data_IF_878911845381
#
_entry.id   IF_878911845381
#
_cell.length_a   1.000
_cell.length_b   1.000
_cell.length_c   1.000
_cell.angle_alpha   90.00
_cell.angle_beta   90.00
_cell.angle_gamma   90.00
#
_symmetry.space_group_name_H-M   'P 1'
#
loop_
_entity.id
_entity.type
_entity.pdbx_description
1 polymer ?
#
# COMPACT_ATOMS: atom_id res chain seq x y z
N UNK A 1 -12.23 -23.13 -14.69
CA UNK A 1 -11.62 -24.20 -16.54
C UNK A 1 -10.97 -23.20 -17.55
N UNK A 2 -12.43 -22.74 -18.31
CA UNK A 2 -12.00 -22.00 -19.22
C UNK A 2 -11.59 -20.38 -18.82
N UNK A 3 -12.30 -19.92 -17.64
CA UNK A 3 -11.49 -18.51 -17.46
C UNK A 3 -10.21 -18.83 -16.90
N UNK A 4 -10.00 -20.06 -16.56
CA UNK A 4 -8.26 -19.61 -15.79
C UNK A 4 -7.75 -20.16 -16.78
N UNK A 5 -7.94 -20.82 -17.98
CA UNK A 5 -7.09 -20.95 -19.13
C UNK A 5 -7.02 -19.63 -19.86
N UNK A 6 -8.07 -19.11 -20.17
CA UNK A 6 -7.71 -18.39 -20.72
C UNK A 6 -8.09 -16.55 -20.49
N UNK A 7 -8.09 -16.47 -19.49
CA UNK A 7 -8.30 -15.01 -18.64
C UNK A 7 -6.62 -15.54 -17.59
N UNK A 8 -6.48 -15.95 -16.88
CA UNK A 8 -5.67 -16.82 -16.19
C UNK A 8 -4.35 -16.90 -16.51
N UNK A 9 -4.27 -17.58 -17.27
CA UNK A 9 -2.98 -17.99 -18.32
C UNK A 9 -2.85 -19.39 -17.47
N UNK A 10 -3.68 -19.85 -17.28
CA UNK A 10 -3.46 -21.33 -16.91
C UNK A 10 -2.73 -22.64 -17.31
N UNK A 11 -2.19 -23.23 -17.32
CA UNK A 11 -1.35 -24.57 -18.27
C UNK A 11 -2.44 -25.59 -17.91
N UNK A 12 -2.89 -26.52 -19.01
CA UNK A 12 -3.86 -27.41 -18.54
C UNK A 12 -2.81 -28.44 -17.30
N UNK A 13 -2.14 -28.57 -17.17
CA UNK A 13 -1.00 -29.25 -16.28
C UNK A 13 -1.55 -28.40 -14.94
N UNK A 14 -1.53 -27.34 -14.23
CA UNK A 14 -1.99 -26.62 -13.31
C UNK A 14 -3.82 -26.87 -13.54
N UNK A 15 -4.08 -26.87 -14.22
CA UNK A 15 -5.61 -27.19 -13.89
C UNK A 15 -6.14 -28.78 -13.50
N UNK A 16 -5.21 -29.66 -13.64
CA UNK A 16 -5.46 -30.64 -13.44
C UNK A 16 -4.86 -31.10 -11.81
N UNK A 17 -3.75 -30.73 -11.38
CA UNK A 17 -2.62 -30.98 -10.40
C UNK A 17 -3.78 -29.29 -9.11
N UNK A 18 -3.92 -28.41 -9.49
CA UNK A 18 -4.15 -27.43 -8.60
C UNK A 18 -6.23 -27.43 -8.61
N UNK A 19 -6.80 -27.21 -9.58
CA UNK A 19 -8.31 -27.06 -9.42
C UNK A 19 -9.05 -28.10 -9.71
N UNK A 20 -8.72 -29.23 -10.11
CA UNK A 20 -9.29 -30.58 -10.35
C UNK A 20 -9.08 -31.87 -9.37
N UNK A 21 -7.90 -31.43 -8.48
CA UNK A 21 -7.05 -32.35 -7.83
C UNK A 21 -8.14 -32.69 -6.34
N UNK A 22 -9.37 -33.29 -6.56
CA UNK A 22 -10.14 -33.24 -5.65
C UNK A 22 -11.64 -34.44 -6.17
N UNK A 23 -12.05 -35.23 -5.05
CA UNK A 23 -12.90 -36.16 -5.48
C UNK A 23 -14.64 -35.29 -5.60
N UNK A 24 -15.13 -35.38 -6.60
CA UNK A 24 -15.04 -36.44 -7.89
C UNK A 24 -14.24 -35.85 -9.22
N UNK A 25 -13.97 -34.11 -9.12
CA UNK A 25 -13.59 -33.70 -10.55
C UNK A 25 -11.76 -34.05 -11.05
N UNK A 26 -11.52 -35.23 -10.25
CA UNK A 26 -9.88 -35.49 -10.64
C UNK A 26 -10.46 -36.40 -11.58
N UNK A 27 -11.92 -37.35 -12.07
CA UNK A 27 -11.71 -37.91 -13.10
C UNK A 27 -12.64 -37.08 -14.10
N UNK A 28 -12.51 -35.77 -14.07
CA UNK A 28 -12.97 -35.12 -15.46
C UNK A 28 -12.27 -35.15 -16.28
N UNK A 29 -12.64 -35.14 -17.48
CA UNK A 29 -12.01 -35.36 -18.58
C UNK A 29 -12.16 -33.79 -19.42
N UNK A 30 -11.05 -33.02 -19.68
CA UNK A 30 -11.39 -31.62 -20.51
C UNK A 30 -10.51 -31.85 -21.78
N UNK A 31 -11.03 -31.23 -22.71
CA UNK A 31 -9.84 -30.53 -24.19
C UNK A 31 -10.09 -29.10 -24.18
N UNK A 32 -9.28 -28.43 -24.41
CA UNK A 32 -9.21 -27.33 -24.81
C UNK A 32 -9.40 -26.45 -26.22
N UNK A 33 -9.65 -26.29 -26.66
CA UNK A 33 -9.74 -25.45 -28.35
C UNK A 33 -9.47 -23.96 -28.26
N UNK A 34 -7.63 -23.98 -29.05
CA UNK A 34 -6.98 -22.89 -28.95
C UNK A 34 -7.85 -21.72 -30.28
N UNK A 35 -8.34 -22.28 -31.11
CA UNK A 35 -8.96 -21.56 -32.00
C UNK A 35 -10.26 -21.36 -32.26
N UNK A 36 -11.22 -21.69 -31.40
CA UNK A 36 -12.35 -21.52 -31.04
C UNK A 36 -12.71 -20.79 -29.67
N UNK A 37 -11.78 -20.75 -29.06
CA UNK A 37 -11.46 -20.50 -27.84
C UNK A 37 -12.01 -20.73 -26.35
N UNK A 38 -12.32 -22.59 -26.51
CA UNK A 38 -12.86 -23.56 -25.76
C UNK A 38 -12.46 -24.20 -24.86
N UNK A 39 -13.26 -24.73 -23.99
CA UNK A 39 -13.39 -26.06 -23.06
C UNK A 39 -14.19 -26.80 -23.18
N UNK A 40 -14.38 -27.84 -23.50
CA UNK A 40 -15.07 -28.98 -23.18
C UNK A 40 -14.64 -29.75 -22.04
N UNK A 41 -16.09 -30.16 -21.22
CA UNK A 41 -15.76 -30.75 -20.13
C UNK A 41 -16.51 -31.78 -19.97
N UNK A 42 -16.37 -33.12 -19.49
CA UNK A 42 -17.21 -34.20 -18.84
C UNK A 42 -16.31 -35.17 -17.89
N UNK A 43 -17.78 -35.68 -16.82
CA UNK A 43 -17.71 -36.30 -15.98
C UNK A 43 -18.02 -37.75 -15.86
N UNK A 44 -16.56 -38.88 -15.81
CA UNK A 44 -17.14 -40.30 -15.85
C UNK A 44 -17.50 -40.28 -17.75
N UNK A 45 -17.49 -39.60 -18.73
CA UNK A 45 -18.07 -39.42 -19.74
C UNK A 45 -19.26 -38.80 -20.02
N UNK A 46 -20.02 -38.48 -18.95
CA UNK A 46 -21.44 -38.53 -19.00
C UNK A 46 -21.69 -36.53 -18.73
N UNK A 47 -22.49 -36.11 -19.10
CA UNK A 47 -22.97 -34.80 -19.13
C UNK A 47 -21.68 -33.72 -19.25
N UNK A 48 -21.27 -34.28 -20.86
CA UNK A 48 -20.51 -33.12 -21.65
C UNK A 48 -21.39 -31.10 -21.61
N UNK A 49 -20.47 -30.70 -21.22
CA UNK A 49 -20.72 -29.22 -21.21
C UNK A 49 -19.37 -28.37 -21.97
N UNK A 50 -19.61 -27.38 -22.61
CA UNK A 50 -18.54 -26.43 -23.19
C UNK A 50 -18.84 -25.49 -22.69
N UNK A 51 -18.16 -24.13 -22.79
CA UNK A 51 -17.67 -23.13 -22.60
C UNK A 51 -16.68 -22.56 -23.39
N UNK A 52 -17.17 -21.26 -23.86
CA UNK A 52 -16.56 -20.70 -24.58
C UNK A 52 -16.31 -19.15 -24.07
N UNK A 53 -15.03 -18.77 -24.44
CA UNK A 53 -14.29 -17.54 -23.96
C UNK A 53 -15.02 -16.40 -24.81
N UNK A 54 -15.13 -15.52 -24.25
CA UNK A 54 -15.68 -14.14 -25.01
C UNK A 54 -15.35 -13.17 -24.54
N UNK A 55 -14.28 -12.47 -25.63
CA UNK A 55 -12.99 -11.03 -25.24
C UNK A 55 -14.17 -10.33 -24.65
N UNK A 56 -13.68 -10.01 -23.05
CA UNK A 56 -13.86 -8.66 -22.79
C UNK A 56 -15.32 -9.48 -21.82
N UNK A 57 -15.79 -10.34 -21.88
CA UNK A 57 -17.24 -10.72 -21.42
C UNK A 57 -16.74 -12.33 -19.74
N UNK A 58 -15.53 -12.76 -20.75
CA UNK A 58 -14.83 -14.56 -19.76
C UNK A 58 -15.71 -15.29 -20.13
N UNK A 59 -15.64 -16.06 -19.40
CA UNK A 59 -16.56 -17.81 -20.21
C UNK A 59 -17.66 -17.95 -19.25
N UNK A 60 -18.52 -18.08 -20.55
CA UNK A 60 -19.87 -18.45 -21.04
C UNK A 60 -20.03 -19.89 -21.20
N UNK A 61 -21.10 -20.50 -20.40
CA UNK A 61 -21.06 -21.65 -20.52
C UNK A 61 -22.76 -21.76 -21.61
N UNK A 62 -22.34 -22.68 -22.79
CA UNK A 62 -23.11 -23.31 -23.51
C UNK A 62 -24.31 -23.81 -22.92
N UNK A 63 -25.60 -23.58 -23.09
CA UNK A 63 -26.85 -24.43 -21.95
C UNK A 63 -28.04 -24.34 -22.67
N UNK A 64 -28.72 -22.62 -22.37
CA UNK A 64 -30.24 -22.44 -23.07
C UNK A 64 -29.92 -22.42 -24.56
N UNK A 65 -28.62 -21.37 -25.32
CA UNK A 65 -28.92 -20.75 -25.94
C UNK A 65 -27.70 -21.55 -26.79
N UNK A 66 -27.82 -21.90 -28.26
CA UNK A 66 -26.52 -22.36 -29.23
C UNK A 66 -25.37 -21.13 -29.00
N UNK A 67 -24.36 -22.16 -29.49
CA UNK A 67 -23.02 -21.52 -29.57
C UNK A 67 -23.06 -19.92 -30.36
N UNK A 68 -23.93 -20.71 -32.19
CA UNK A 68 -23.75 -19.38 -32.98
C UNK A 68 -24.96 -17.85 -32.06
N UNK A 69 -25.82 -18.00 -31.59
CA UNK A 69 -27.00 -17.74 -30.70
C UNK A 69 -25.67 -16.16 -29.83
N UNK A 70 -24.81 -17.10 -28.73
CA UNK A 70 -23.88 -16.79 -28.16
C UNK A 70 -23.35 -15.88 -28.86
N UNK A 71 -22.46 -16.36 -30.27
CA UNK A 71 -21.35 -15.44 -30.81
C UNK A 71 -22.16 -13.95 -31.46
N UNK A 72 -23.88 -14.20 -31.87
CA UNK A 72 -24.10 -12.80 -32.71
C UNK A 72 -24.72 -12.16 -31.25
N UNK A 73 -24.75 -12.20 -29.97
CA UNK A 73 -25.37 -11.53 -28.95
C UNK A 73 -23.47 -10.38 -29.16
N UNK A 74 -24.20 -9.10 -28.93
CA UNK A 74 -23.01 -8.01 -28.82
C UNK A 74 -23.40 -6.90 -27.85
N UNK A 75 -22.25 -6.85 -27.20
CA UNK A 75 -21.94 -5.75 -26.17
C UNK A 75 -21.00 -4.67 -26.49
N UNK A 76 -21.83 -3.44 -25.40
CA UNK A 76 -20.55 -2.47 -25.64
C UNK A 76 -19.47 -2.50 -23.90
N UNK A 77 -18.10 -3.10 -24.09
CA UNK A 77 -17.62 -3.56 -23.31
C UNK A 77 -16.34 -2.00 -23.02
N UNK A 78 -16.47 -1.13 -21.89
CA UNK A 78 -15.64 -0.29 -22.11
C UNK A 78 -14.09 -0.62 -22.17
N UNK A 79 -13.37 -0.20 -22.84
CA UNK A 79 -12.10 -0.86 -22.94
C UNK A 79 -11.04 -0.24 -21.72
N UNK A 80 -10.66 -1.02 -20.86
CA UNK A 80 -10.01 -0.90 -19.91
C UNK A 80 -9.09 0.42 -20.06
N UNK A 81 -8.86 1.38 -18.72
CA UNK A 81 -8.47 2.52 -19.56
C UNK A 81 -6.75 1.75 -19.40
N UNK A 82 -5.80 2.70 -20.43
CA UNK A 82 -4.39 2.59 -20.46
C UNK A 82 -3.89 2.26 -19.14
N UNK A 83 -3.28 1.45 -19.08
CA UNK A 83 -2.67 1.20 -17.68
C UNK A 83 -1.56 2.33 -17.81
N UNK A 84 -1.54 3.67 -16.95
CA UNK A 84 -0.25 4.22 -17.00
C UNK A 84 0.85 3.71 -16.45
N UNK A 85 1.68 3.17 -17.98
CA UNK A 85 2.64 2.92 -17.55
C UNK A 85 3.76 3.87 -17.71
N UNK A 86 3.74 4.50 -16.47
CA UNK A 86 4.88 6.26 -16.06
C UNK A 86 5.79 5.30 -15.39
N UNK A 87 6.69 5.28 -16.39
CA UNK A 87 8.27 4.73 -16.44
C UNK A 87 9.17 5.98 -15.92
N UNK A 88 8.65 7.50 -15.52
CA UNK A 88 8.81 7.81 -14.59
C UNK A 88 9.87 7.45 -13.42
N UNK A 89 11.43 7.48 -13.23
CA UNK A 89 12.07 7.18 -12.09
C UNK A 89 11.35 8.15 -10.95
N UNK A 90 11.65 7.52 -10.01
CA UNK A 90 11.32 8.09 -8.50
C UNK A 90 12.20 9.33 -8.15
N UNK A 91 12.48 10.39 -8.04
CA UNK A 91 11.05 11.24 -7.70
C UNK A 91 10.52 11.74 -8.45
N UNK A 92 10.72 11.99 -10.04
CA UNK A 92 10.35 12.58 -11.36
C UNK A 92 9.16 12.64 -11.63
N UNK A 93 8.21 12.05 -10.96
CA UNK A 93 6.48 11.42 -11.26
C UNK A 93 5.99 12.61 -11.37
N UNK A 94 4.93 12.94 -12.18
CA UNK A 94 4.35 14.37 -12.15
C UNK A 94 3.11 14.44 -11.18
N UNK A 95 2.75 13.44 -10.45
CA UNK A 95 1.66 13.06 -9.88
C UNK A 95 1.61 12.77 -8.59
N UNK A 96 1.20 12.79 -7.43
CA UNK A 96 1.19 12.43 -5.76
C UNK A 96 -0.31 12.10 -5.22
N UNK A 97 -0.65 10.52 -5.06
CA UNK A 97 -1.93 10.26 -4.53
C UNK A 97 -1.36 9.53 -3.12
N UNK A 98 -1.86 9.94 -2.38
CA UNK A 98 -1.88 9.21 -1.11
C UNK A 98 -2.35 7.84 -1.62
N UNK A 99 -1.61 6.95 -1.12
CA UNK A 99 -1.71 5.29 -0.82
C UNK A 99 -1.38 3.75 -0.29
N UNK A 100 -1.62 3.66 0.51
CA UNK A 100 -1.60 2.55 1.28
C UNK A 100 -1.04 1.12 0.98
N UNK A 101 -1.61 1.01 -0.33
CA UNK A 101 -0.81 0.18 -1.03
C UNK A 101 0.54 0.41 -1.56
N UNK A 102 0.89 1.50 -1.70
CA UNK A 102 2.62 1.86 -2.27
C UNK A 102 3.41 1.12 -0.61
N UNK A 103 2.80 1.50 0.55
CA UNK A 103 3.63 0.94 1.43
C UNK A 103 3.61 -0.39 1.84
N UNK A 104 2.26 -0.94 1.48
CA UNK A 104 2.48 -2.45 2.09
C UNK A 104 3.47 -3.38 0.59
N UNK A 105 3.68 -2.88 -1.03
CA UNK A 105 4.38 -2.92 -1.57
C UNK A 105 6.04 -3.15 -1.51
N UNK A 106 6.54 -1.87 -0.49
CA UNK A 106 7.33 -1.63 0.10
C UNK A 106 7.71 -2.64 0.90
N UNK A 107 7.23 -2.91 1.89
CA UNK A 107 6.68 -4.21 2.91
C UNK A 107 6.75 -5.76 2.30
N UNK A 108 6.54 -5.97 1.16
CA UNK A 108 6.71 -6.82 0.29
C UNK A 108 8.43 -6.95 -0.37
N UNK A 109 8.44 -5.47 -1.15
CA UNK A 109 10.00 -5.56 -1.35
C UNK A 109 11.23 -6.07 -0.26
N UNK A 110 10.76 -5.38 0.94
CA UNK A 110 11.87 -5.82 2.35
C UNK A 110 11.76 -6.84 2.52
N UNK A 111 10.38 -7.95 2.45
CA UNK A 111 10.37 -9.24 2.58
C UNK A 111 11.68 -10.06 1.55
N UNK A 112 11.00 -9.37 0.33
CA UNK A 112 12.15 -10.50 -0.79
C UNK A 112 13.69 -9.99 -0.28
N UNK A 113 14.27 -8.73 -0.42
CA UNK A 113 15.35 -8.31 0.16
C UNK A 113 16.22 -8.92 0.95
N UNK A 114 15.81 -8.90 2.60
CA UNK A 114 16.26 -9.67 3.89
C UNK A 114 15.70 -10.82 3.66
N UNK A 115 15.20 -11.78 3.11
CA UNK A 115 14.75 -13.15 2.81
C UNK A 115 13.68 -13.60 4.09
N UNK A 116 12.93 -14.37 3.92
CA UNK A 116 12.03 -15.03 4.78
C UNK A 116 12.39 -14.76 6.02
N UNK A 117 13.49 -15.53 6.34
CA UNK A 117 14.04 -16.46 7.52
C UNK A 117 14.51 -15.07 8.48
N UNK A 118 14.83 -13.37 7.84
CA UNK A 118 15.32 -12.60 8.66
C UNK A 118 13.81 -11.34 8.46
N UNK A 119 12.87 -11.63 7.96
CA UNK A 119 12.06 -10.86 7.59
C UNK A 119 11.13 -10.06 8.78
N UNK A 120 10.87 -10.74 9.65
CA UNK A 120 9.77 -10.79 10.80
C UNK A 120 10.90 -9.82 11.94
N UNK A 121 12.61 -10.28 11.95
CA UNK A 121 12.96 -9.85 13.14
C UNK A 121 13.62 -8.80 12.74
N UNK A 122 14.09 -8.06 11.21
CA UNK A 122 14.36 -6.89 10.65
C UNK A 122 14.25 -5.65 11.27
N UNK A 123 12.94 -4.91 11.58
CA UNK A 123 13.13 -3.78 11.48
C UNK A 123 12.75 -3.93 13.63
N UNK A 124 12.69 -4.97 13.69
CA UNK A 124 12.99 -5.06 15.44
C UNK A 124 14.28 -4.52 15.70
N UNK A 125 15.02 -5.63 15.13
CA UNK A 125 16.89 -5.55 15.33
C UNK A 125 17.19 -4.11 14.87
N UNK A 126 16.95 -4.22 13.75
CA UNK A 126 17.98 -2.48 12.93
C UNK A 126 17.03 -1.77 13.18
N UNK A 127 15.69 -1.32 13.78
CA UNK A 127 15.05 -0.31 14.16
C UNK A 127 14.74 -0.10 15.70
N UNK A 128 13.78 -0.55 16.19
CA UNK A 128 12.78 -0.42 17.03
C UNK A 128 13.44 -0.69 18.18
N UNK A 129 14.52 -1.95 18.56
CA UNK A 129 15.28 -2.30 19.65
C UNK A 129 16.10 -1.43 19.72
N UNK A 130 16.79 -0.85 19.03
CA UNK A 130 17.66 -0.05 18.76
C UNK A 130 17.51 1.38 19.45
N UNK A 131 16.49 1.75 18.72
CA UNK A 131 15.52 2.81 19.72
C UNK A 131 14.92 2.90 20.90
N UNK A 132 15.32 1.61 21.58
CA UNK A 132 14.10 1.08 22.97
C UNK A 132 12.86 1.26 22.85
N UNK A 133 12.32 1.17 21.74
CA UNK A 133 10.67 0.68 21.47
C UNK A 133 10.43 -0.64 21.46
N UNK A 134 10.66 -0.86 22.90
CA UNK A 134 10.32 -2.61 23.13
C UNK A 134 9.25 -3.13 23.08
N UNK A 135 8.03 -2.23 23.29
CA UNK A 135 6.84 -2.45 23.02
C UNK A 135 6.37 -2.51 22.07
N UNK A 136 6.50 -1.70 20.69
CA UNK A 136 6.38 -1.94 19.37
C UNK A 136 5.93 -3.14 18.55
N UNK A 137 4.64 -3.10 18.14
CA UNK A 137 4.55 -4.52 17.19
C UNK A 137 3.80 -3.82 15.96
N UNK A 138 4.39 -4.84 14.69
CA UNK A 138 3.66 -4.69 13.71
C UNK A 138 2.82 -6.04 13.27
N UNK A 139 1.17 -5.54 12.89
CA UNK A 139 0.93 -7.32 12.18
C UNK A 139 1.12 -7.19 10.96
N UNK A 140 0.45 -8.64 10.78
CA UNK A 140 1.15 -9.35 9.09
C UNK A 140 -0.43 -9.44 8.43
N UNK A 141 -0.30 -9.20 7.67
CA UNK A 141 -1.41 -10.24 6.32
C UNK A 141 -1.62 -11.31 6.58
N UNK A 142 -2.46 -12.12 6.40
CA UNK A 142 -2.74 -13.54 6.24
C UNK A 142 -1.32 -14.32 5.19
N UNK A 143 -0.57 -13.71 4.62
CA UNK A 143 1.03 -14.24 3.53
C UNK A 143 2.12 -14.22 4.46
N UNK A 144 1.97 -13.93 5.95
CA UNK A 144 3.17 -12.98 6.86
C UNK A 144 3.44 -11.97 6.17
N UNK A 145 3.26 -11.22 5.66
CA UNK A 145 3.71 -10.18 5.25
C UNK A 145 3.24 -8.58 5.90
N UNK A 146 4.17 -7.92 6.23
CA UNK A 146 3.76 -6.61 7.49
C UNK A 146 2.97 -5.49 6.86
N UNK A 147 1.77 -5.71 7.49
CA UNK A 147 0.99 -4.42 6.31
C UNK A 147 1.22 -3.49 7.11
N UNK A 148 2.56 -2.72 6.55
CA UNK A 148 3.65 -1.94 6.57
C UNK A 148 2.76 -0.19 6.25
N UNK A 149 1.49 0.18 5.92
CA UNK A 149 0.85 1.15 5.95
C UNK A 149 0.05 1.37 6.89
N UNK A 150 -0.44 0.01 7.98
CA UNK A 150 -0.97 0.45 9.39
C UNK A 150 -0.57 -0.43 10.35
N UNK A 151 -1.62 -1.15 11.05
CA UNK A 151 -1.71 -1.99 12.40
C UNK A 151 0.11 -2.15 13.04
N UNK A 152 -0.04 -1.15 12.94
CA UNK A 152 1.44 -0.78 14.05
C UNK A 152 1.06 -0.18 15.42
N UNK A 153 1.41 -0.93 16.49
CA UNK A 153 0.95 -0.46 17.32
C UNK A 153 2.36 0.00 18.43
N UNK A 154 2.07 0.86 19.14
CA UNK A 154 3.10 1.63 20.40
C UNK A 154 2.67 2.43 21.37
N UNK A 155 3.49 2.87 22.08
CA UNK A 155 3.09 3.45 23.55
C UNK A 155 3.04 5.13 22.47
N UNK A 156 2.47 5.92 23.24
CA UNK A 156 3.05 7.33 22.99
C UNK A 156 4.84 7.75 23.06
N UNK A 157 5.24 7.25 23.82
CA UNK A 157 6.56 6.73 24.52
C UNK A 157 7.47 6.12 23.11
N UNK A 158 7.05 5.21 22.88
CA UNK A 158 7.64 4.73 21.40
C UNK A 158 7.65 5.62 20.34
N UNK A 159 6.60 6.06 19.81
CA UNK A 159 6.63 7.11 18.71
C UNK A 159 7.37 8.08 18.89
N UNK A 160 7.59 8.68 20.39
CA UNK A 160 8.42 9.85 20.89
C UNK A 160 10.03 9.42 20.11
N UNK A 161 9.89 8.49 20.61
CA UNK A 161 11.34 7.86 20.68
C UNK A 161 11.80 8.08 19.02
N UNK A 162 10.62 7.52 18.09
CA UNK A 162 10.68 7.52 16.67
C UNK A 162 10.99 8.71 15.77
N UNK A 163 9.86 9.79 16.97
CA UNK A 163 10.44 11.26 16.21
C UNK A 163 11.38 11.60 16.98
N UNK A 164 12.12 11.87 17.71
CA UNK A 164 13.51 12.01 17.95
C UNK A 164 14.63 11.72 17.23
N UNK A 165 14.64 10.43 16.84
CA UNK A 165 15.64 9.87 15.93
C UNK A 165 15.77 10.63 14.32
N UNK A 166 14.40 11.18 14.02
CA UNK A 166 13.94 11.98 12.77
C UNK A 166 15.04 13.97 13.51
N UNK A 167 14.05 14.35 14.28
CA UNK A 167 14.81 15.57 15.21
C UNK A 167 16.20 15.66 15.80
N UNK A 168 16.91 14.17 15.93
CA UNK A 168 18.31 14.09 15.84
C UNK A 168 19.55 14.23 14.62
N UNK A 169 18.66 14.54 13.43
CA UNK A 169 19.16 13.78 12.42
C UNK A 169 19.72 12.14 11.97
N UNK A 170 18.86 11.64 12.77
CA UNK A 170 19.30 10.09 12.40
C UNK A 170 19.73 9.69 13.75
N UNK A 171 20.13 10.45 14.58
CA UNK A 171 21.13 9.67 15.72
C UNK A 171 20.68 9.69 16.92
N UNK A 172 20.80 8.62 17.64
CA UNK A 172 20.30 8.11 19.07
C UNK A 172 21.37 7.45 19.75
N UNK A 173 21.36 7.94 20.96
CA UNK A 173 22.47 7.89 21.76
C UNK A 173 24.03 7.19 21.17
N UNK A 174 24.03 8.77 20.55
CA UNK A 174 25.78 8.37 19.18
C UNK A 174 25.93 7.69 18.20
N UNK A 175 24.28 6.91 18.51
CA UNK A 175 24.58 5.70 16.98
C UNK A 175 23.71 6.33 15.78
N UNK A 176 24.48 6.09 14.57
CA UNK A 176 23.80 6.92 13.78
C UNK A 176 23.09 5.68 13.07
N UNK A 177 21.81 5.37 13.15
CA UNK A 177 20.37 4.91 12.67
C UNK A 177 20.24 4.76 11.43
N UNK A 178 19.77 6.20 10.87
CA UNK A 178 19.61 7.08 9.74
C UNK A 178 20.40 7.74 8.85
N UNK A 179 21.11 8.04 7.87
CA UNK A 179 21.74 8.33 6.86
C UNK A 179 21.05 10.13 7.60
N UNK A 180 21.91 11.26 6.89
CA UNK A 180 21.83 12.50 7.13
C UNK A 180 21.15 13.22 5.19
N UNK A 181 21.42 12.22 4.69
CA UNK A 181 20.62 11.93 3.24
C UNK A 181 19.45 11.29 3.24
N UNK A 182 19.39 10.51 4.02
CA UNK A 182 17.78 10.09 4.49
C UNK A 182 16.75 10.77 5.23
N UNK A 183 17.16 11.03 6.37
CA UNK A 183 16.51 12.86 6.83
C UNK A 183 16.39 13.84 5.78
N UNK A 184 17.76 14.06 5.12
CA UNK A 184 17.32 14.74 4.62
C UNK A 184 16.08 14.59 2.68
N UNK A 185 16.26 13.75 2.47
CA UNK A 185 15.20 13.09 1.25
C UNK A 185 13.76 13.23 1.73
N UNK A 186 13.90 12.97 3.08
CA UNK A 186 12.14 12.66 3.82
C UNK A 186 11.66 14.29 4.12
N UNK A 187 12.73 15.39 4.58
CA UNK A 187 12.33 16.57 4.83
C UNK A 187 12.19 17.80 3.15
N UNK A 188 12.58 17.02 2.34
CA UNK A 188 12.41 17.38 1.19
C UNK A 188 11.16 17.39 0.12
N UNK A 189 10.39 18.07 -0.21
CA UNK A 189 9.34 17.98 -0.84
C UNK A 189 9.47 17.00 -2.08
N UNK A 190 8.65 15.73 -2.17
CA UNK A 190 8.45 15.48 -3.09
C UNK A 190 8.17 16.19 -4.86
N UNK A 191 8.31 15.83 -5.93
CA UNK A 191 8.23 16.35 -7.28
C UNK A 191 6.59 16.79 -7.27
N UNK A 192 6.25 17.33 -8.65
CA UNK A 192 4.71 17.99 -8.36
C UNK A 192 3.39 17.38 -7.15
N UNK A 193 3.44 18.13 -6.33
CA UNK A 193 2.30 17.56 -5.57
C UNK A 193 1.43 18.07 -5.40
N UNK A 194 0.07 17.81 -5.82
CA UNK A 194 -0.96 18.18 -5.78
C UNK A 194 -1.65 18.63 -4.11
N UNK A 195 -0.88 18.16 -2.96
CA UNK A 195 -0.95 18.46 -1.97
C UNK A 195 0.19 19.81 -1.27
N UNK A 196 1.01 19.61 -2.10
CA UNK A 196 2.38 20.74 -1.78
C UNK A 196 3.16 20.57 -0.35
N UNK A 197 2.99 19.16 -0.20
CA UNK A 197 3.08 19.37 1.46
C UNK A 197 3.46 17.75 1.74
N UNK A 198 3.87 17.27 1.00
CA UNK A 198 4.39 15.95 1.02
C UNK A 198 5.83 14.89 0.36
N UNK A 199 6.80 14.40 1.60
CA UNK A 199 8.13 14.14 0.79
C UNK A 199 8.11 12.35 1.14
N UNK A 200 9.46 12.12 2.06
CA UNK A 200 9.75 10.42 1.48
C UNK A 200 8.85 9.87 3.01
N UNK A 201 7.24 9.41 2.75
CA UNK A 201 6.45 9.05 4.02
C UNK A 201 6.16 9.73 4.90
N UNK A 202 6.62 11.57 4.71
CA UNK A 202 5.90 12.70 6.08
C UNK A 202 5.73 13.59 5.68
N UNK A 203 4.58 14.35 5.77
CA UNK A 203 3.64 15.11 5.76
C UNK A 203 5.05 16.48 5.70
N UNK A 204 4.55 17.46 5.48
CA UNK A 204 5.74 18.80 5.28
C UNK A 204 4.66 19.72 5.51
N UNK A 205 5.10 20.66 6.27
CA UNK A 205 4.50 21.96 6.76
C UNK A 205 5.25 22.97 5.72
N UNK A 206 5.49 22.85 4.90
CA UNK A 206 6.68 24.27 3.82
C UNK A 206 5.91 24.95 3.07
N UNK A 207 4.52 24.41 2.77
CA UNK A 207 3.89 24.77 2.03
C UNK A 207 3.60 24.47 0.55
N UNK A 208 2.74 24.96 -0.58
CA UNK A 208 3.02 24.31 -1.84
C UNK A 208 4.55 25.32 -2.46
N UNK A 209 4.91 25.00 -3.54
CA UNK A 209 6.15 25.58 -4.22
C UNK A 209 6.49 26.98 -4.26
N UNK A 210 7.05 28.15 -3.68
CA UNK A 210 7.32 29.48 -3.62
C UNK A 210 6.39 30.73 -2.67
N UNK A 211 4.80 29.30 -1.93
CA UNK A 211 4.22 30.18 -1.37
C UNK A 211 3.60 29.05 -0.06
N UNK A 212 4.59 30.27 0.42
CA UNK A 212 4.08 29.23 2.65
C UNK A 212 3.28 29.83 3.23
N UNK A 213 2.20 30.76 2.27
CA UNK A 213 0.93 30.77 3.10
C UNK A 213 -0.01 29.54 3.27
N UNK A 214 0.21 29.03 2.06
CA UNK A 214 -0.62 27.83 1.77
C UNK A 214 -0.92 26.39 2.50
N UNK A 215 0.18 26.45 3.82
CA UNK A 215 0.29 25.75 4.62
C UNK A 215 -0.82 25.03 5.11
N UNK A 216 -0.69 24.07 5.72
CA UNK A 216 -1.78 23.46 6.51
C UNK A 216 -1.73 24.16 7.97
N UNK A 217 -0.63 24.49 8.59
CA UNK A 217 -0.16 24.64 9.87
C UNK A 217 0.52 25.64 9.67
N UNK A 218 -0.32 26.92 9.48
CA UNK A 218 0.07 28.31 9.37
C UNK A 218 0.75 28.90 10.61
N UNK A 219 -0.13 28.73 12.02
CA UNK A 219 0.70 28.95 13.19
C UNK A 219 1.91 28.01 14.14
N UNK A 220 2.50 27.32 12.90
CA UNK A 220 3.26 26.36 12.88
C UNK A 220 4.53 26.34 11.96
N UNK A 221 5.61 26.07 13.05
CA UNK A 221 7.22 26.63 12.08
C UNK A 221 6.82 25.72 10.93
N UNK A 222 7.86 26.65 9.58
CA UNK A 222 7.83 26.28 8.20
C UNK A 222 8.49 24.57 8.28
N UNK A 223 9.53 24.80 9.19
CA UNK A 223 10.22 23.32 9.45
C UNK A 223 9.95 21.97 10.04
N UNK A 224 8.39 22.52 10.37
CA UNK A 224 7.33 21.16 10.59
C UNK A 224 7.59 20.58 9.72
N UNK A 225 7.78 18.46 10.26
CA UNK A 225 7.10 17.41 9.13
C UNK A 225 6.80 16.65 10.09
N UNK A 226 5.88 15.73 9.85
CA UNK A 226 5.07 14.92 10.61
C UNK A 226 4.35 13.36 9.68
N UNK A 227 4.17 12.81 10.45
CA UNK A 227 3.55 11.40 10.48
C UNK A 227 2.03 11.55 10.78
N UNK A 228 1.07 11.12 9.44
CA UNK A 228 -0.36 11.29 9.97
C UNK A 228 -0.95 10.17 9.89
N UNK A 229 -1.72 9.64 10.82
CA UNK A 229 -2.63 8.47 10.66
C UNK A 229 -4.18 8.86 10.77
N UNK A 230 -4.75 7.57 10.63
CA UNK A 230 -6.27 7.60 10.65
C UNK A 230 -7.30 8.23 12.26
N UNK A 231 -7.82 8.62 12.06
CA UNK A 231 -8.53 9.01 13.53
C UNK A 231 -7.74 9.95 14.36
N UNK A 232 -6.62 10.38 13.98
CA UNK A 232 -5.72 11.74 14.43
C UNK A 232 -4.71 11.06 15.34
N UNK A 233 -4.26 10.26 14.60
CA UNK A 233 -2.91 9.56 15.27
C UNK A 233 -1.86 11.00 14.45
N UNK A 234 -1.00 11.50 15.43
CA UNK A 234 -0.07 11.97 14.45
C UNK A 234 1.35 12.84 15.55
N UNK A 235 2.43 12.17 14.70
CA UNK A 235 3.82 12.69 15.12
C UNK A 235 4.38 13.78 14.47
N UNK A 236 4.10 15.43 15.50
CA UNK A 236 4.86 16.14 14.88
C UNK A 236 6.26 16.34 15.52
N UNK A 237 7.18 17.02 14.18
CA UNK A 237 8.50 16.99 14.52
C UNK A 237 8.85 18.22 14.12
N UNK A 238 9.59 18.80 15.17
CA UNK A 238 9.66 20.50 14.94
C UNK A 238 10.82 20.99 15.31
N UNK A 239 12.23 20.60 14.55
CA UNK A 239 13.38 21.23 14.37
C UNK A 239 13.72 22.63 14.98
N UNK A 240 13.08 23.60 15.00
CA UNK A 240 13.76 24.92 15.23
C UNK A 240 13.43 25.31 16.70
N UNK A 241 12.27 24.12 17.23
CA UNK A 241 11.81 24.57 18.91
C UNK A 241 12.45 23.03 19.52
N UNK A 242 13.14 21.95 18.72
CA UNK A 242 13.59 21.26 19.26
C UNK A 242 12.77 20.17 19.96
N UNK A 243 11.23 19.73 19.54
CA UNK A 243 10.11 19.56 19.92
C UNK A 243 9.54 18.63 19.07
N UNK A 244 9.14 17.38 19.78
CA UNK A 244 8.53 16.55 19.26
C UNK A 244 7.28 16.14 19.88
N UNK A 245 5.91 16.18 19.56
CA UNK A 245 4.60 16.27 19.68
C UNK A 245 3.62 14.77 19.42
N UNK A 246 3.55 13.81 20.34
CA UNK A 246 2.77 12.39 19.53
C UNK A 246 1.50 12.63 20.19
N UNK A 247 0.46 12.55 19.55
CA UNK A 247 -0.96 12.39 19.84
C UNK A 247 -1.20 10.69 18.89
N UNK A 248 -1.93 10.01 20.22
CA UNK A 248 -2.78 8.91 19.98
C UNK A 248 -4.18 9.09 20.31
N UNK A 249 -5.11 9.46 19.29
CA UNK A 249 -5.99 9.38 19.21
C UNK A 249 -6.87 8.85 18.72
N UNK A 250 -7.98 9.12 19.24
CA UNK A 250 -9.47 8.46 18.38
C UNK A 250 -10.26 10.09 18.16
N UNK A 251 -10.28 10.21 17.25
CA UNK A 251 -11.21 12.08 16.82
C UNK A 251 -12.00 11.72 15.88
N UNK A 252 -13.12 11.91 16.89
CA UNK A 252 -14.77 11.35 16.09
C UNK A 252 -15.46 12.42 15.52
N UNK A 253 -15.03 13.25 15.27
CA UNK A 253 -15.32 14.63 14.33
C UNK A 253 -15.55 14.36 12.59
N UNK A 254 -16.94 14.87 12.13
CA UNK A 254 -17.42 14.61 11.11
C UNK A 254 -16.28 15.11 9.83
N UNK A 255 -15.43 16.34 10.45
CA UNK A 255 -14.71 17.02 9.41
C UNK A 255 -12.77 16.10 9.38
N UNK A 256 -12.91 15.06 10.86
CA UNK A 256 -11.69 14.53 11.14
C UNK A 256 -10.35 15.21 11.67
N UNK A 257 -10.83 16.22 11.45
CA UNK A 257 -9.85 17.53 12.48
C UNK A 257 -9.84 17.49 13.85
N UNK A 258 -8.88 17.95 14.69
CA UNK A 258 -9.05 18.07 16.31
C UNK A 258 -8.57 18.90 16.28
N UNK A 259 -8.42 20.20 15.80
CA UNK A 259 -8.12 21.48 15.73
C UNK A 259 -6.71 21.14 15.52
N UNK A 260 -5.71 20.55 15.04
CA UNK A 260 -4.07 20.17 15.54
C UNK A 260 -3.27 21.49 15.20
N UNK A 261 -3.77 22.78 14.70
CA UNK A 261 -2.57 24.11 14.30
C UNK A 261 -2.84 24.67 15.31
N UNK A 262 -4.22 24.87 16.49
CA UNK A 262 -3.95 25.84 17.56
C UNK A 262 -3.94 24.76 18.39
N UNK A 263 -4.03 23.65 19.03
CA UNK A 263 -3.48 22.97 19.27
C UNK A 263 -1.49 23.25 19.75
N UNK A 264 -1.29 22.65 18.42
CA UNK A 264 0.45 22.72 18.00
C UNK A 264 0.94 24.19 18.57
N UNK A 265 0.17 25.35 18.06
CA UNK A 265 0.28 26.89 18.50
C UNK A 265 0.55 26.72 20.02
N UNK A 266 -0.65 26.40 21.05
CA UNK A 266 -0.85 26.40 22.17
C UNK A 266 0.59 25.60 23.25
N UNK A 267 0.53 24.51 22.89
CA UNK A 267 2.06 23.95 23.19
C UNK A 267 3.38 24.87 22.95
N UNK A 268 3.72 25.13 21.76
CA UNK A 268 4.77 26.02 21.35
C UNK A 268 4.45 27.45 22.51
N UNK A 269 3.92 27.95 22.50
CA UNK A 269 3.75 29.23 23.36
C UNK A 269 3.64 28.54 25.03
N UNK A 270 3.41 27.85 25.10
CA UNK A 270 3.71 26.91 26.22
C UNK A 270 5.01 26.95 26.79
N UNK A 271 5.83 26.93 26.38
CA UNK A 271 7.41 25.93 26.31
C UNK A 271 8.40 27.01 25.74
N UNK A 272 8.19 28.36 25.88
CA UNK A 272 8.84 29.87 25.95
C UNK A 272 8.94 30.32 26.65
#
# INVERSE_FOLDING_TARGET
>A
MCSSIFIAGHSEQQQRTEDLDMFPMKYATFTVNNTDLSVSASLFGFAQRKAIYRHGLGATLISELTEDQIHAQTFNISIPPDINQDNIPWPMGTECYYNSGNTNILSRIIRHTVGESEYHSFPYQKLFYKLGMNSFIMEVDASGTFVGSSYSWGTARDWSRFGLLYLNNGLYNNERILSENWIKQTTTLAGSNQYGEYGFHFWLNTGKTNDSTTRRFPNVPTDMFYASGFDGQSIFIIPSKKLVVVRLGLTKSLDGEYGANEFLKNIISSIQ
#
